data_IF_490250936372
#
_entry.id   IF_490250936372
#
_cell.length_a   1.000
_cell.length_b   1.000
_cell.length_c   1.000
_cell.angle_alpha   90.00
_cell.angle_beta   90.00
_cell.angle_gamma   90.00
#
_symmetry.space_group_name_H-M   'P 1'
#
loop_
_entity.id
_entity.type
_entity.pdbx_description
1 polymer ?
#
# COMPACT_ATOMS: atom_id res chain seq x y z
N UNK A 1 -6.13 9.49 -7.76
CA UNK A 1 -5.49 10.07 -6.65
C UNK A 1 -4.08 9.04 -6.96
N UNK A 2 -3.31 9.14 -7.18
CA UNK A 2 -1.80 8.50 -7.44
C UNK A 2 -1.57 7.58 -6.70
N UNK A 3 -1.19 6.29 -6.85
CA UNK A 3 -0.79 4.84 -6.22
C UNK A 3 0.98 4.55 -6.15
N UNK A 4 1.39 4.98 -5.36
CA UNK A 4 3.00 4.54 -5.46
C UNK A 4 3.46 3.14 -6.31
N UNK A 5 1.88 2.12 -5.91
CA UNK A 5 2.87 0.74 -7.02
C UNK A 5 3.10 1.13 -8.49
N UNK A 6 2.44 1.73 -8.88
CA UNK A 6 2.52 1.80 -10.14
C UNK A 6 4.07 2.42 -10.35
N UNK A 7 4.74 3.47 -9.79
CA UNK A 7 6.05 3.92 -9.35
C UNK A 7 7.00 2.53 -8.80
N UNK A 8 6.65 2.08 -7.96
CA UNK A 8 7.51 0.56 -7.80
C UNK A 8 7.78 -0.35 -8.99
N UNK A 9 6.77 -0.57 -9.88
CA UNK A 9 6.75 -1.48 -11.02
C UNK A 9 7.47 -0.59 -11.66
N UNK A 10 7.48 0.51 -12.15
CA UNK A 10 8.61 0.84 -12.71
C UNK A 10 9.72 1.53 -12.58
N UNK A 11 9.94 1.36 -11.58
CA UNK A 11 11.27 1.15 -10.86
C UNK A 11 12.13 0.12 -11.16
N UNK A 12 11.17 -1.37 -10.86
CA UNK A 12 11.29 -2.73 -11.27
C UNK A 12 11.76 -2.64 -12.29
N UNK A 13 11.22 -2.31 -13.43
CA UNK A 13 11.47 -2.55 -15.03
C UNK A 13 12.44 -1.67 -15.18
N UNK A 14 13.29 -0.40 -14.68
CA UNK A 14 14.03 0.10 -14.78
C UNK A 14 15.53 -0.36 -14.50
N UNK A 15 15.15 -1.42 -13.30
CA UNK A 15 16.49 -1.98 -12.73
C UNK A 15 16.66 -2.85 -13.61
N UNK A 16 15.62 -4.20 -13.83
CA UNK A 16 16.00 -5.26 -14.78
C UNK A 16 16.36 -5.01 -16.38
N UNK A 17 15.84 -3.44 -17.03
CA UNK A 17 16.81 -2.87 -17.93
C UNK A 17 18.40 -2.57 -17.80
N UNK A 18 18.49 -2.36 -16.51
CA UNK A 18 19.94 -2.10 -16.18
C UNK A 18 20.37 -0.21 -15.72
N UNK A 19 18.42 0.22 -15.75
CA UNK A 19 19.12 1.77 -16.11
C UNK A 19 18.04 2.47 -14.58
N UNK A 20 19.58 2.50 -13.50
CA UNK A 20 19.58 2.74 -12.16
C UNK A 20 18.95 4.17 -12.08
N UNK A 21 19.28 5.17 -12.64
CA UNK A 21 18.51 6.49 -12.71
C UNK A 21 17.39 6.62 -12.98
N UNK A 22 16.66 5.87 -13.78
CA UNK A 22 15.23 5.80 -14.29
C UNK A 22 14.36 4.68 -12.66
N UNK A 23 15.58 3.88 -12.72
CA UNK A 23 14.71 3.02 -11.03
C UNK A 23 14.77 4.67 -9.84
N UNK A 24 16.00 4.64 -9.34
CA UNK A 24 15.60 5.89 -8.69
C UNK A 24 15.17 6.90 -8.73
N UNK A 25 14.75 7.51 -9.95
CA UNK A 25 13.62 8.53 -10.09
C UNK A 25 12.44 8.08 -10.19
N UNK A 26 11.68 7.16 -10.08
CA UNK A 26 10.37 6.35 -10.16
C UNK A 26 10.58 5.95 -8.37
N UNK A 27 11.39 5.86 -7.86
CA UNK A 27 11.31 5.34 -6.15
C UNK A 27 11.05 6.63 -5.67
N UNK A 28 12.21 7.79 -6.24
CA UNK A 28 11.67 8.94 -5.12
C UNK A 28 10.58 9.46 -5.68
N UNK A 29 9.69 9.74 -6.86
CA UNK A 29 8.46 9.68 -6.97
C UNK A 29 7.14 8.68 -6.23
N UNK A 30 7.50 7.81 -5.98
CA UNK A 30 7.01 6.77 -5.15
C UNK A 30 7.07 7.38 -3.83
N UNK A 31 8.01 8.23 -3.05
CA UNK A 31 8.19 8.55 -1.87
C UNK A 31 7.54 9.95 -1.65
N UNK A 32 7.55 10.70 -2.87
CA UNK A 32 6.95 12.10 -2.94
C UNK A 32 4.93 11.59 -2.56
N UNK A 33 4.70 10.57 -3.28
CA UNK A 33 3.27 10.48 -3.11
C UNK A 33 3.11 9.65 -1.50
N UNK A 34 3.84 8.96 -0.94
CA UNK A 34 3.61 8.55 0.79
C UNK A 34 3.58 9.69 1.28
N UNK A 35 4.70 10.70 1.00
CA UNK A 35 5.00 12.11 1.72
C UNK A 35 4.05 12.96 1.47
N UNK A 36 2.81 13.11 0.19
CA UNK A 36 1.59 13.34 0.78
C UNK A 36 0.88 12.86 1.29
N UNK A 37 0.50 11.43 1.67
CA UNK A 37 -0.18 10.60 2.59
C UNK A 37 0.58 10.94 4.10
N UNK A 38 1.83 11.21 4.38
CA UNK A 38 2.28 12.13 5.59
C UNK A 38 0.82 13.11 5.83
N UNK A 39 1.16 13.68 5.29
CA UNK A 39 0.05 15.37 5.44
C UNK A 39 -1.50 14.76 5.62
N UNK A 40 -1.76 14.04 5.20
CA UNK A 40 -3.30 13.51 5.80
C UNK A 40 -3.53 12.59 6.40
N UNK A 41 -1.98 11.95 6.69
CA UNK A 41 -2.08 10.99 8.05
C UNK A 41 -2.39 11.62 9.88
N UNK A 42 -3.24 10.75 10.23
CA UNK A 42 -3.22 11.15 11.93
C UNK A 42 -1.82 10.73 12.60
N UNK A 43 -1.66 11.66 13.68
CA UNK A 43 -0.37 11.20 14.07
C UNK A 43 -0.10 10.09 14.53
N UNK A 44 -0.23 8.79 14.49
CA UNK A 44 -0.38 7.41 15.05
C UNK A 44 0.59 7.12 13.56
N UNK A 45 -0.16 7.06 12.75
CA UNK A 45 0.56 6.71 10.95
C UNK A 45 1.34 7.62 10.47
N UNK A 46 1.25 9.07 11.09
CA UNK A 46 2.31 10.18 10.38
C UNK A 46 3.95 9.67 10.55
N UNK A 47 4.63 9.33 11.52
CA UNK A 47 5.70 8.95 11.56
C UNK A 47 6.01 7.50 11.26
N UNK A 48 5.12 6.32 10.93
CA UNK A 48 5.31 5.94 10.04
C UNK A 48 5.62 5.81 8.63
N UNK A 49 4.98 6.64 8.34
CA UNK A 49 4.50 7.00 6.92
C UNK A 49 5.79 8.09 6.63
N UNK A 50 6.00 8.92 7.56
CA UNK A 50 7.35 10.00 7.40
C UNK A 50 8.89 8.76 7.29
N UNK A 51 8.68 8.37 8.34
CA UNK A 51 9.85 7.10 7.99
C UNK A 51 10.06 6.20 7.08
N UNK A 52 8.96 5.92 6.19
CA UNK A 52 8.86 5.08 4.96
C UNK A 52 9.60 5.89 3.71
N UNK A 53 8.89 7.35 3.94
CA UNK A 53 9.14 8.06 2.84
C UNK A 53 10.35 8.33 2.86
N UNK A 54 11.68 8.53 4.10
CA UNK A 54 12.57 8.64 4.01
C UNK A 54 13.46 7.07 4.24
N UNK A 55 12.87 6.48 4.08
CA UNK A 55 13.08 4.89 3.89
C UNK A 55 14.12 5.34 2.55
N UNK A 56 12.58 5.24 1.33
CA UNK A 56 12.44 5.37 -0.13
C UNK A 56 13.35 6.11 -0.48
N UNK A 57 13.84 7.16 -0.20
CA UNK A 57 14.71 8.32 -0.27
C UNK A 57 15.70 8.31 0.03
N UNK A 58 16.27 7.04 0.59
CA UNK A 58 17.59 6.81 0.95
C UNK A 58 17.61 5.96 -0.01
N UNK A 59 16.65 4.86 -0.10
CA UNK A 59 17.09 3.52 -1.10
C UNK A 59 17.16 4.39 -2.62
N UNK A 60 16.45 5.25 -3.11
CA UNK A 60 16.77 5.91 -4.05
C UNK A 60 17.96 6.51 -4.47
N UNK A 61 18.77 6.89 -3.13
CA UNK A 61 20.17 7.34 -3.75
C UNK A 61 21.02 6.55 -3.68
N UNK A 62 21.08 5.24 -3.07
CA UNK A 62 21.56 3.69 -3.08
C UNK A 62 21.31 2.90 -4.61
N UNK A 63 20.10 3.20 -5.13
CA UNK A 63 20.38 2.49 -6.42
C UNK A 63 20.46 3.40 -7.37
N UNK A 64 20.58 4.55 -7.06
CA UNK A 64 21.18 5.30 -8.92
C UNK A 64 23.19 5.54 -8.28
N UNK A 65 23.52 5.51 -7.31
CA UNK A 65 24.83 4.83 -6.36
C UNK A 65 25.37 3.39 -7.69
N UNK A 66 24.51 2.54 -7.93
CA UNK A 66 24.68 1.21 -8.09
C UNK A 66 25.03 0.68 -7.07
N UNK A 67 24.34 0.65 -5.68
CA UNK A 67 24.89 -0.13 -4.66
C UNK A 67 24.13 -0.56 -4.16
N UNK A 68 23.20 -0.97 -4.89
CA UNK A 68 22.29 -2.03 -4.69
C UNK A 68 22.71 -3.34 -5.56
N UNK A 69 23.13 -4.38 -4.55
CA UNK A 69 23.56 -5.66 -4.76
C UNK A 69 22.53 -6.81 -4.88
N UNK A 70 21.71 -6.28 -4.70
CA UNK A 70 20.16 -7.31 -4.52
C UNK A 70 19.24 -6.82 -4.64
N UNK A 71 17.82 -7.46 -5.23
CA UNK A 71 16.84 -6.72 -5.83
C UNK A 71 15.81 -7.12 -4.48
N UNK A 72 16.30 -8.05 -3.58
CA UNK A 72 15.68 -8.69 -2.38
C UNK A 72 15.19 -6.97 -1.36
N UNK A 73 16.06 -6.13 -1.19
CA UNK A 73 16.05 -5.10 -0.56
C UNK A 73 14.91 -3.95 -0.98
N UNK A 74 14.81 -3.95 -2.49
CA UNK A 74 13.86 -3.09 -2.47
C UNK A 74 12.45 -3.62 -2.50
N UNK A 75 12.35 -5.16 -2.87
CA UNK A 75 11.30 -5.94 -2.59
C UNK A 75 10.80 -5.39 -1.21
N UNK A 76 11.36 -5.73 -0.36
CA UNK A 76 11.11 -5.71 1.22
C UNK A 76 10.52 -4.45 1.17
N UNK A 77 11.40 -3.17 0.61
CA UNK A 77 10.92 -1.60 0.96
C UNK A 77 9.77 -1.88 0.24
N UNK A 78 9.59 -2.28 -0.81
CA UNK A 78 8.24 -1.76 -1.18
C UNK A 78 6.53 -2.66 -0.73
N UNK A 79 7.34 -3.87 -0.34
CA UNK A 79 6.07 -4.87 0.26
C UNK A 79 5.74 -3.90 1.60
N UNK A 80 7.06 -3.37 2.24
CA UNK A 80 6.39 -2.54 3.42
C UNK A 80 5.98 -1.42 3.12
N UNK A 81 6.36 -1.03 2.32
CA UNK A 81 5.59 -0.11 2.04
C UNK A 81 3.88 0.05 1.50
N UNK A 82 3.74 -0.63 1.10
CA UNK A 82 2.38 -0.92 0.62
C UNK A 82 1.56 -1.19 1.74
N UNK A 83 1.93 -2.25 2.50
CA UNK A 83 1.85 -2.66 4.25
C UNK A 83 1.46 -1.68 5.16
N UNK A 84 2.17 -0.27 5.19
CA UNK A 84 1.94 0.57 5.83
C UNK A 84 0.65 1.45 5.48
N UNK A 85 1.10 1.86 3.43
CA UNK A 85 -0.20 1.95 3.01
C UNK A 85 -1.49 1.59 3.56
N UNK A 86 -1.76 0.33 3.70
CA UNK A 86 -2.66 -0.15 3.95
C UNK A 86 -3.53 0.04 5.23
N UNK A 87 -2.68 -0.20 5.98
CA UNK A 87 -2.81 0.29 8.15
C UNK A 87 -3.63 1.51 7.51
N UNK A 88 -2.63 2.33 6.73
CA UNK A 88 -3.15 4.25 7.26
C UNK A 88 -4.74 4.15 6.50
N UNK A 89 -4.78 3.55 5.28
CA UNK A 89 -6.19 3.25 4.73
C UNK A 89 -7.51 2.83 5.51
N UNK A 90 -6.98 1.84 6.28
CA UNK A 90 -7.94 1.00 7.17
C UNK A 90 -8.04 2.16 8.59
N UNK A 91 -7.47 2.63 9.03
CA UNK A 91 -7.41 3.81 9.83
C UNK A 91 -8.51 4.91 9.53
N UNK A 92 -8.42 5.19 8.43
CA UNK A 92 -9.45 6.37 7.42
C UNK A 92 -10.42 5.69 7.38
N UNK A 93 -10.27 4.46 7.52
CA UNK A 93 -11.90 3.72 7.02
C UNK A 93 -12.86 3.74 8.52
N UNK A 94 -11.75 3.29 9.40
CA UNK A 94 -12.20 3.40 10.78
C UNK A 94 -13.22 4.56 11.05
N UNK A 95 -11.73 5.90 10.77
CA UNK A 95 -13.03 7.48 11.41
C UNK A 95 -13.88 7.44 10.65
N UNK A 96 -14.38 7.01 9.05
CA UNK A 96 -15.15 7.66 8.10
C UNK A 96 -16.18 6.91 8.91
N UNK A 97 -16.04 5.64 9.03
CA UNK A 97 -17.37 4.35 9.69
C UNK A 97 -17.95 5.33 11.12
N UNK A 98 -16.84 5.51 12.15
CA UNK A 98 -17.66 6.28 13.08
C UNK A 98 -17.87 7.70 12.54
N UNK A 99 -18.04 8.46 11.40
CA UNK A 99 -18.25 9.64 11.22
C UNK A 99 -20.25 9.59 10.42
N UNK A 100 -20.30 8.14 9.80
CA UNK A 100 -21.49 8.01 9.11
C UNK A 100 -21.21 7.84 7.59
N UNK A 101 -19.94 8.30 7.03
CA UNK A 101 -19.34 8.69 5.82
C UNK A 101 -19.22 7.17 5.47
N UNK A 102 -20.20 6.70 4.60
CA UNK A 102 -20.03 5.23 4.16
C UNK A 102 -19.29 5.13 3.15
N UNK A 103 -19.92 6.03 2.13
CA UNK A 103 -18.88 6.29 0.54
C UNK A 103 -17.33 6.21 1.07
N UNK A 104 -17.09 7.00 1.50
CA UNK A 104 -15.77 7.54 2.08
C UNK A 104 -14.99 6.32 2.86
N UNK A 105 -15.87 5.81 3.84
CA UNK A 105 -15.15 4.49 4.30
C UNK A 105 -15.15 3.37 3.39
N UNK A 106 -16.22 2.71 2.42
CA UNK A 106 -15.92 2.06 1.19
C UNK A 106 -14.51 2.20 0.72
N UNK A 107 -14.59 3.46 0.39
CA UNK A 107 -13.42 3.99 -0.62
C UNK A 107 -11.91 3.64 -0.11
N UNK A 108 -11.81 3.94 1.11
CA UNK A 108 -10.26 3.72 1.99
C UNK A 108 -10.53 2.13 2.45
N UNK A 109 -11.51 1.44 2.18
CA UNK A 109 -11.07 -0.01 2.92
C UNK A 109 -10.80 -0.34 1.43
N UNK A 110 -11.34 -0.38 0.00
CA UNK A 110 -11.31 -0.64 -1.16
C UNK A 110 -9.42 -0.42 -1.55
N UNK A 111 -8.75 0.93 -1.04
CA UNK A 111 -7.80 0.96 -1.70
C UNK A 111 -6.80 0.59 -0.32
N UNK A 112 -7.09 0.11 0.92
CA UNK A 112 -6.51 -0.53 1.45
C UNK A 112 -6.19 -1.90 1.00
N UNK A 113 -7.54 -2.57 0.96
CA UNK A 113 -6.82 -3.84 0.20
C UNK A 113 -6.66 -4.21 -0.78
N UNK A 114 -6.35 -3.06 -1.95
CA UNK A 114 -5.58 -3.37 -2.67
C UNK A 114 -4.28 -2.66 -2.52
N UNK A 115 -3.70 -1.99 -1.56
CA UNK A 115 -2.48 -1.82 -0.96
C UNK A 115 -1.87 -3.38 -0.23
N UNK A 116 -3.16 -4.06 0.39
CA UNK A 116 -2.33 -5.53 0.37
C UNK A 116 -2.07 -6.39 -0.47
N UNK A 117 -2.67 -6.37 -1.94
CA UNK A 117 -2.74 -7.24 -3.33
C UNK A 117 -1.17 -6.77 -3.87
N UNK A 118 -0.74 -5.26 -3.09
CA UNK A 118 0.30 -4.84 -4.07
C UNK A 118 1.72 -5.03 -3.30
N UNK A 119 1.07 -5.20 -2.27
CA UNK A 119 2.54 -5.75 -0.91
C UNK A 119 3.04 -7.63 -1.11
N UNK A 120 2.28 -7.77 -1.80
CA UNK A 120 2.46 -9.41 -2.04
C UNK A 120 2.91 -9.60 -3.80
N UNK A 121 2.80 -8.54 -4.43
CA UNK A 121 3.87 -8.54 -5.48
C UNK A 121 5.28 -8.70 -5.37
N UNK A 122 5.45 -7.76 -4.00
CA UNK A 122 6.84 -7.79 -3.66
C UNK A 122 7.67 -8.76 -2.23
N UNK A 123 6.54 -9.20 -1.99
CA UNK A 123 6.65 -10.17 -0.84
C UNK A 123 7.00 -11.92 -1.22
N UNK A 124 8.36 -12.20 -0.10
CA UNK A 124 8.40 -13.68 -0.60
C UNK A 124 6.86 -14.72 -0.08
N UNK A 125 6.48 -14.39 0.78
CA UNK A 125 4.68 -14.82 1.06
C UNK A 125 3.88 -14.34 -0.09
N UNK A 126 3.04 -15.47 -1.05
CA UNK A 126 2.26 -15.11 -1.71
C UNK A 126 0.85 -15.34 -0.99
N UNK A 127 -0.21 -14.37 -1.54
CA UNK A 127 -1.63 -15.02 -1.15
C UNK A 127 -1.38 -16.23 -1.91
N UNK A 128 -2.79 -16.74 -0.99
CA UNK A 128 -3.34 -18.05 -1.81
C UNK A 128 -4.25 -17.52 -3.20
N UNK A 129 -4.19 -18.12 -4.07
CA UNK A 129 -5.32 -17.45 -5.37
C UNK A 129 -6.66 -17.79 -5.00
N UNK A 130 -6.87 -18.30 -3.84
CA UNK A 130 -8.56 -18.11 -3.45
C UNK A 130 -8.44 -16.52 -2.71
N UNK A 131 -7.58 -16.34 -1.96
CA UNK A 131 -6.98 -14.87 -1.06
C UNK A 131 -7.61 -13.87 -2.31
N UNK A 132 -6.65 -13.68 -3.31
CA UNK A 132 -6.68 -12.98 -4.61
C UNK A 132 -7.95 -12.88 -5.20
N UNK A 133 -8.58 -14.34 -5.58
CA UNK A 133 -10.28 -13.45 -5.88
C UNK A 133 -10.74 -13.40 -4.82
N UNK A 134 -10.95 -13.01 -3.66
CA UNK A 134 -11.34 -12.82 -2.53
C UNK A 134 -11.40 -11.33 -2.71
N UNK A 135 -10.35 -10.97 -2.49
CA UNK A 135 -10.01 -9.31 -3.22
C UNK A 135 -10.58 -8.70 -3.88
N UNK A 136 -10.80 -9.54 -5.62
CA UNK A 136 -10.90 -9.02 -6.71
C UNK A 136 -12.32 -9.06 -6.77
N UNK A 137 -12.91 -9.75 -6.33
CA UNK A 137 -14.27 -10.46 -6.19
C UNK A 137 -15.03 -8.72 -5.37
N UNK A 138 -14.47 -9.25 -4.57
CA UNK A 138 -15.37 -7.73 -3.33
C UNK A 138 -14.99 -5.94 -3.78
N UNK A 139 -13.91 -6.03 -4.94
CA UNK A 139 -13.82 -4.95 -5.54
C UNK A 139 -15.20 -4.96 -6.68
N UNK A 140 -15.84 -6.05 -7.23
CA UNK A 140 -16.77 -5.65 -8.16
C UNK A 140 -18.27 -5.48 -7.44
N UNK A 141 -18.14 -6.29 -6.16
CA UNK A 141 -19.64 -6.04 -4.85
C UNK A 141 -19.35 -4.36 -5.06
N UNK A 142 -18.50 -3.69 -4.61
CA UNK A 142 -18.56 -2.31 -4.59
C UNK A 142 -19.45 -1.45 -5.35
N UNK A 143 -19.53 -1.63 -6.65
CA UNK A 143 -20.19 -1.13 -7.38
C UNK A 143 -21.54 -0.82 -7.26
N UNK A 144 -22.24 -1.99 -6.34
CA UNK A 144 -23.76 -2.28 -6.45
C UNK A 144 -23.87 -2.13 -4.90
N UNK A 145 -23.45 -1.52 -3.78
CA UNK A 145 -23.95 -1.37 -2.50
C UNK A 145 -23.06 -0.21 -1.30
N UNK A 146 -22.52 0.94 -2.26
CA UNK A 146 -22.11 2.09 -1.72
C UNK A 146 -22.44 2.45 -0.46
N UNK A 147 -24.19 2.84 -0.29
CA UNK A 147 -24.58 3.29 0.51
C UNK A 147 -24.82 2.37 1.75
N UNK A 148 -24.59 1.21 2.08
CA UNK A 148 -25.07 0.60 2.83
C UNK A 148 -24.12 0.49 4.21
N UNK A 149 -24.63 0.70 5.47
CA UNK A 149 -23.27 0.83 6.78
C UNK A 149 -22.83 -0.82 6.97
N UNK A 150 -24.08 -2.16 6.56
CA UNK A 150 -23.82 -2.97 6.96
C UNK A 150 -22.44 -3.84 5.93
N UNK A 151 -22.61 -3.13 4.93
CA UNK A 151 -21.41 -3.72 4.18
C UNK A 151 -19.83 -2.85 4.49
N UNK A 152 -19.60 -1.57 5.02
CA UNK A 152 -19.04 -0.73 5.48
C UNK A 152 -18.44 -1.88 6.73
N UNK A 153 -19.37 -1.92 7.78
CA UNK A 153 -19.09 -2.97 8.50
C UNK A 153 -18.33 -4.89 8.24
N UNK A 154 -19.06 -5.23 7.68
CA UNK A 154 -18.46 -6.42 7.33
C UNK A 154 -17.26 -6.48 6.55
N UNK A 155 -16.89 -5.22 5.50
CA UNK A 155 -15.74 -5.43 4.80
C UNK A 155 -15.07 -4.75 5.89
N UNK A 156 -14.78 -4.24 6.88
CA UNK A 156 -13.80 -3.65 7.82
C UNK A 156 -13.37 -4.72 8.41
N UNK A 157 -14.32 -5.50 8.90
CA UNK A 157 -13.87 -6.72 9.82
C UNK A 157 -12.77 -7.92 8.78
N UNK A 158 -13.31 -7.94 7.10
CA UNK A 158 -12.73 -8.55 6.85
C UNK A 158 -11.21 -8.20 6.01
N UNK A 159 -11.07 -6.87 5.90
CA UNK A 159 -9.77 -6.43 5.44
C UNK A 159 -8.63 -6.22 6.59
N UNK A 160 -9.37 -6.45 7.79
CA UNK A 160 -8.58 -6.39 9.28
C UNK A 160 -7.98 -7.77 9.35
N UNK A 161 -8.88 -8.89 9.24
CA UNK A 161 -8.04 -9.95 9.31
C UNK A 161 -7.73 -10.29 8.56
N UNK A 162 -7.66 -9.71 7.10
CA UNK A 162 -6.42 -10.30 5.74
C UNK A 162 -5.37 -9.48 6.32
N UNK A 163 -5.25 -8.12 6.71
CA UNK A 163 -3.96 -7.19 7.16
C UNK A 163 -3.18 -8.43 8.77
N UNK A 164 -3.93 -8.25 8.79
CA UNK A 164 -3.62 -8.95 10.35
C UNK A 164 -2.68 -10.60 10.34
N UNK A 165 -3.19 -11.09 9.38
CA UNK A 165 -3.20 -12.20 8.63
C UNK A 165 -1.31 -11.61 8.07
N UNK A 166 -1.11 -10.78 7.51
CA UNK A 166 -0.12 -10.69 6.33
C UNK A 166 1.04 -10.07 7.44
N UNK A 167 0.50 -9.61 8.62
CA UNK A 167 1.58 -8.46 9.14
C UNK A 167 1.08 -9.34 11.11
N UNK A 168 1.35 -10.57 10.95
CA UNK A 168 1.46 -10.83 12.19
C UNK A 168 2.20 -10.18 13.57
N UNK A 169 2.16 -9.64 14.29
CA UNK A 169 2.86 -9.03 15.84
C UNK A 169 3.31 -7.61 15.56
N UNK A 170 3.04 -6.65 14.89
CA UNK A 170 3.01 -5.32 14.90
C UNK A 170 2.12 -4.46 15.99
#
# INVERSE_FOLDING_TARGET
>A
MEDPAHKFQKAWDSLLMNNTQNAALYIRQAATIVNIEVTRAQKEMHKELQSLSQELIALSKKVKDGKVTTTSGLEKTFSKTEKVLARHKLKKAELYLSLVHFPNCAYALEAAARHILYSQTWSEQKLSDESVMKLKGIQNEMLTMIDSETYAKKRLVAVKKDLEFFTPGL
#
